data_IF_313666110469
#
_entry.id   IF_313666110469
#
_cell.length_a   1.000
_cell.length_b   1.000
_cell.length_c   1.000
_cell.angle_alpha   90.00
_cell.angle_beta   90.00
_cell.angle_gamma   90.00
#
_symmetry.space_group_name_H-M   'P 1'
#
loop_
_entity.id
_entity.type
_entity.pdbx_description
1 polymer ?
#
# COMPACT_ATOMS: atom_id res chain seq x y z
N UNK A 1 -34.32 -4.09 -16.82
CA UNK A 1 -32.47 -4.25 -16.48
C UNK A 1 -32.40 -3.46 -15.42
N UNK A 2 -32.02 -3.01 -14.00
CA UNK A 2 -31.59 -2.40 -13.28
C UNK A 2 -30.44 -2.41 -12.81
N UNK A 3 -29.36 -1.52 -13.85
CA UNK A 3 -27.78 -1.91 -13.31
C UNK A 3 -27.78 -0.63 -12.39
N UNK A 4 -27.13 -1.53 -10.98
CA UNK A 4 -26.75 -1.09 -10.27
C UNK A 4 -25.39 -0.20 -9.78
N UNK A 5 -25.34 1.15 -10.49
CA UNK A 5 -23.99 2.13 -10.42
C UNK A 5 -23.15 2.12 -9.51
N UNK A 6 -23.53 1.02 -8.07
CA UNK A 6 -23.58 1.38 -6.99
C UNK A 6 -21.81 1.91 -6.53
N UNK A 7 -21.03 1.04 -7.38
CA UNK A 7 -19.71 1.41 -7.07
C UNK A 7 -18.63 1.05 -8.24
N UNK A 8 -18.15 1.66 -9.39
CA UNK A 8 -17.11 1.41 -10.46
C UNK A 8 -16.24 0.35 -9.49
N UNK A 9 -16.03 -1.14 -10.22
CA UNK A 9 -15.10 -1.98 -9.76
C UNK A 9 -13.96 -1.51 -10.04
N UNK A 10 -13.07 -1.04 -9.37
CA UNK A 10 -11.55 -0.49 -9.51
C UNK A 10 -10.64 -2.03 -9.95
N UNK A 11 -10.51 -2.72 -11.07
CA UNK A 11 -9.44 -3.82 -11.38
C UNK A 11 -8.46 -4.06 -10.30
N UNK A 12 -7.89 -2.74 -10.71
CA UNK A 12 -5.98 -3.11 -9.75
C UNK A 12 -5.79 -3.07 -8.52
N UNK A 13 -7.26 -2.92 -8.08
CA UNK A 13 -7.46 -2.96 -6.51
C UNK A 13 -7.17 -4.15 -5.95
N UNK A 14 -6.59 -5.66 -5.21
CA UNK A 14 -6.37 -6.73 -4.75
C UNK A 14 -6.60 -7.01 -3.25
N UNK A 15 -7.29 -7.24 -2.40
CA UNK A 15 -6.89 -7.50 -1.43
C UNK A 15 -6.17 -8.34 -0.75
N UNK A 16 -5.13 -8.66 -0.32
CA UNK A 16 -4.07 -9.29 0.24
C UNK A 16 -3.57 -9.61 1.64
N UNK A 17 -3.76 -10.60 2.08
CA UNK A 17 -3.32 -10.92 3.24
C UNK A 17 -1.87 -11.22 3.51
N UNK A 18 -1.60 -10.62 4.64
CA UNK A 18 0.24 -11.13 4.72
C UNK A 18 0.36 -10.82 6.03
N UNK A 19 1.22 -11.81 6.44
CA UNK A 19 1.85 -11.68 8.03
C UNK A 19 3.35 -10.60 7.98
N UNK A 20 2.83 -9.85 8.75
CA UNK A 20 3.79 -8.62 9.07
C UNK A 20 4.47 -8.71 10.33
N UNK A 21 5.52 -8.11 10.66
CA UNK A 21 6.30 -7.89 12.40
C UNK A 21 5.03 -7.50 13.16
N UNK A 22 4.86 -7.02 14.15
CA UNK A 22 4.05 -7.11 15.12
C UNK A 22 4.64 -5.44 15.62
N UNK A 23 5.53 -5.22 15.72
CA UNK A 23 6.36 -4.19 16.23
C UNK A 23 6.38 -3.08 15.09
N UNK A 24 6.61 -3.65 13.91
CA UNK A 24 7.03 -2.41 12.68
C UNK A 24 5.39 -1.99 12.50
N UNK A 25 4.35 -3.05 12.14
CA UNK A 25 3.13 -2.59 11.88
C UNK A 25 2.51 -1.40 12.67
N UNK A 26 3.06 -1.75 14.59
CA UNK A 26 2.65 -0.73 15.41
C UNK A 26 2.65 0.48 15.05
N UNK A 27 4.24 0.36 14.59
CA UNK A 27 5.14 1.66 14.09
C UNK A 27 4.59 2.65 13.33
N UNK A 28 3.92 1.83 12.39
CA UNK A 28 3.59 2.03 11.01
C UNK A 28 2.45 2.39 11.40
N UNK A 29 1.32 2.12 12.45
CA UNK A 29 -0.14 2.72 12.32
C UNK A 29 -0.10 4.06 13.36
N UNK A 30 0.97 4.00 14.33
CA UNK A 30 1.66 4.94 14.95
C UNK A 30 1.62 6.18 13.84
N UNK A 31 2.44 6.27 13.09
CA UNK A 31 3.05 7.24 11.96
C UNK A 31 1.48 7.51 11.17
N UNK A 32 1.00 6.50 10.45
CA UNK A 32 -1.00 6.35 9.59
C UNK A 32 -1.45 7.71 10.73
N UNK A 33 -1.86 7.29 11.91
CA UNK A 33 -2.44 8.27 13.29
C UNK A 33 -2.25 9.63 13.24
N UNK A 34 -0.60 10.06 13.36
CA UNK A 34 0.22 11.11 12.83
C UNK A 34 0.01 12.03 12.04
N UNK A 35 -0.97 11.21 10.60
CA UNK A 35 -0.18 11.81 9.62
C UNK A 35 -1.74 11.66 8.97
N UNK A 36 -2.75 11.69 9.70
CA UNK A 36 -4.40 11.22 9.36
C UNK A 36 -4.46 10.85 8.02
N UNK A 37 -3.91 9.43 7.93
CA UNK A 37 -3.92 8.73 6.84
C UNK A 37 -4.00 7.55 7.26
N UNK A 38 -4.54 6.55 6.17
CA UNK A 38 -5.09 4.93 6.45
C UNK A 38 -3.71 4.39 6.73
N UNK A 39 -3.06 3.29 7.40
CA UNK A 39 -2.08 2.76 6.85
C UNK A 39 -1.67 1.77 5.84
N UNK A 40 -2.70 1.43 5.02
CA UNK A 40 -2.75 1.04 3.45
C UNK A 40 -2.12 1.96 2.85
N UNK A 41 -1.82 3.56 2.90
CA UNK A 41 -1.51 4.61 1.84
C UNK A 41 0.44 4.26 2.16
N UNK A 42 0.27 4.10 3.33
CA UNK A 42 1.95 4.05 4.12
C UNK A 42 2.18 2.39 3.63
N UNK A 43 1.91 1.58 3.39
CA UNK A 43 2.39 0.53 2.95
C UNK A 43 2.56 0.26 1.11
N UNK A 44 1.24 0.86 0.56
CA UNK A 44 1.82 1.34 -0.45
C UNK A 44 2.94 2.14 -0.98
N UNK A 45 3.52 3.26 -0.40
CA UNK A 45 4.15 4.13 -0.42
C UNK A 45 5.65 3.08 0.26
N UNK A 46 5.70 2.66 0.86
CA UNK A 46 6.92 1.76 1.49
C UNK A 46 7.38 0.77 0.14
N UNK A 47 5.73 -0.02 -0.38
CA UNK A 47 6.36 -0.67 -1.72
C UNK A 47 7.10 0.10 -2.67
N UNK A 48 6.59 1.61 -3.17
CA UNK A 48 7.23 1.77 -3.68
C UNK A 48 8.22 2.85 -3.87
N UNK A 49 8.68 2.97 -2.76
CA UNK A 49 10.39 3.01 -2.34
C UNK A 49 10.90 2.16 -2.59
N UNK A 50 10.81 1.01 -2.45
CA UNK A 50 11.38 -0.42 -2.26
C UNK A 50 11.58 -0.53 -3.88
N UNK A 51 10.74 -0.51 -4.46
CA UNK A 51 10.76 -0.97 -6.13
C UNK A 51 11.64 0.46 -6.89
N UNK A 52 11.83 1.63 -6.69
CA UNK A 52 12.26 2.55 -7.08
C UNK A 52 13.89 2.08 -6.46
N UNK A 53 14.25 1.97 -5.42
CA UNK A 53 15.39 1.37 -4.60
C UNK A 53 16.24 0.73 -5.81
N UNK A 54 15.02 -0.35 -5.91
CA UNK A 54 15.92 -2.01 -6.95
C UNK A 54 15.57 -1.43 -8.23
N UNK A 55 14.99 -0.68 -8.86
CA UNK A 55 15.08 -0.01 -10.45
C UNK A 55 16.73 0.80 -10.71
N UNK A 56 16.48 2.02 -9.65
CA UNK A 56 17.79 2.64 -9.74
C UNK A 56 18.78 1.44 -9.72
N UNK A 57 19.28 0.75 -9.05
CA UNK A 57 20.65 -0.56 -8.98
C UNK A 57 20.59 -0.91 -10.06
N UNK A 58 19.65 -1.14 -11.06
CA UNK A 58 19.74 -2.10 -12.28
C UNK A 58 20.15 -1.11 -13.35
N UNK A 59 19.75 0.06 -13.74
CA UNK A 59 20.65 1.35 -14.27
C UNK A 59 21.99 1.23 -14.53
N UNK A 60 22.30 0.97 -13.44
CA UNK A 60 23.81 1.27 -13.30
C UNK A 60 25.08 0.48 -13.37
N UNK A 61 24.73 -0.67 -14.38
CA UNK A 61 25.39 -2.08 -14.80
C UNK A 61 25.63 -2.14 -15.96
#
# INVERSE_FOLDING_TARGET
>A
MYQSSIRPKNDDRKNVNTTLSQSLYKELKALAAKLDRPANDLLEEGMRHVLEKYKNKRTSK
#
